data_IF_770098938157
#
_entry.id   IF_770098938157
#
_cell.length_a   1.000
_cell.length_b   1.000
_cell.length_c   1.000
_cell.angle_alpha   90.00
_cell.angle_beta   90.00
_cell.angle_gamma   90.00
#
_symmetry.space_group_name_H-M   'P 1'
#
loop_
_entity.id
_entity.type
_entity.pdbx_description
1 polymer ?
#
# COMPACT_ATOMS: atom_id res chain seq x y z
N UNK A 1 8.90 2.59 -8.68
CA UNK A 1 9.00 1.20 -8.93
C UNK A 1 8.14 0.68 -8.78
N UNK A 2 7.73 -0.76 -9.40
CA UNK A 2 6.71 -1.36 -9.48
C UNK A 2 6.77 -2.55 -8.88
N UNK A 3 5.95 -2.90 -7.42
CA UNK A 3 6.06 -4.18 -6.72
C UNK A 3 4.32 -4.68 -6.43
N UNK A 4 4.31 -6.11 -6.11
CA UNK A 4 2.96 -6.15 -6.16
C UNK A 4 3.36 -6.39 -4.44
N UNK A 5 1.95 -6.23 -4.34
CA UNK A 5 1.82 -5.70 -2.58
C UNK A 5 0.61 -6.18 -1.93
N UNK A 6 0.48 -7.80 -1.24
CA UNK A 6 -0.67 -7.87 -0.47
C UNK A 6 -1.55 -7.03 0.11
N UNK A 7 -2.29 -7.08 0.39
CA UNK A 7 -3.71 -6.16 0.77
C UNK A 7 -3.94 -6.52 2.33
N UNK A 8 -4.17 -5.88 3.41
CA UNK A 8 -4.44 -6.37 4.50
C UNK A 8 -5.39 -5.89 5.09
N UNK A 9 -6.43 -5.83 5.64
CA UNK A 9 -7.88 -5.07 6.27
C UNK A 9 -7.44 -5.35 7.76
N UNK A 10 -7.44 -4.20 8.41
CA UNK A 10 -7.30 -4.26 10.12
C UNK A 10 -8.63 -4.47 10.33
N UNK A 11 -8.79 -5.59 10.86
CA UNK A 11 -9.87 -6.03 11.36
C UNK A 11 -9.68 -6.52 12.88
N UNK A 12 -9.64 -5.76 13.56
CA UNK A 12 -9.29 -5.76 14.83
C UNK A 12 -8.88 -7.06 16.03
N UNK A 13 -8.84 -7.91 15.14
CA UNK A 13 -7.90 -9.30 15.88
C UNK A 13 -7.61 -9.93 14.86
N UNK A 14 -7.89 -10.11 13.66
CA UNK A 14 -7.49 -10.63 12.47
C UNK A 14 -7.33 -9.96 11.15
N UNK A 15 -5.80 -10.05 10.77
CA UNK A 15 -5.25 -9.45 9.40
C UNK A 15 -6.03 -10.47 8.47
N UNK A 16 -6.95 -10.03 8.05
CA UNK A 16 -7.91 -10.91 6.48
C UNK A 16 -6.50 -10.36 5.61
N UNK A 17 -5.60 -11.12 5.10
CA UNK A 17 -5.14 -11.49 3.53
C UNK A 17 -6.35 -11.11 2.46
N UNK A 18 -6.97 -10.20 1.92
CA UNK A 18 -7.39 -10.31 0.61
C UNK A 18 -6.75 -10.77 -0.58
N UNK A 19 -6.26 -9.91 -0.86
CA UNK A 19 -5.69 -10.07 -2.58
C UNK A 19 -4.05 -9.02 -2.85
N UNK A 20 -3.66 -9.81 -3.88
CA UNK A 20 -2.21 -9.69 -4.36
C UNK A 20 -2.25 -7.95 -5.14
N UNK A 21 -2.35 -7.22 -5.43
CA UNK A 21 -2.18 -5.91 -6.57
C UNK A 21 -0.69 -5.43 -6.71
N UNK A 22 -0.78 -5.36 -8.29
CA UNK A 22 0.41 -4.82 -8.48
C UNK A 22 0.44 -3.17 -8.89
N UNK A 23 1.73 -2.62 -8.31
CA UNK A 23 1.01 -1.34 -7.93
C UNK A 23 2.74 -0.20 -7.93
N UNK A 24 2.27 1.17 -8.20
CA UNK A 24 3.73 1.91 -8.05
C UNK A 24 3.46 3.27 -7.27
N UNK A 25 4.30 3.21 -6.08
CA UNK A 25 4.59 4.08 -5.36
C UNK A 25 5.09 5.12 -6.01
N UNK A 26 4.12 6.42 -5.79
CA UNK A 26 4.89 7.77 -5.68
C UNK A 26 4.96 8.59 -5.33
N UNK A 27 5.87 9.36 -4.59
CA UNK A 27 5.74 10.85 -4.01
C UNK A 27 5.40 12.43 -4.08
N UNK A 28 4.32 12.80 -4.42
CA UNK A 28 3.97 13.98 -5.23
C UNK A 28 3.34 14.69 -4.24
N UNK A 29 3.44 15.83 -4.03
CA UNK A 29 2.63 17.13 -3.51
C UNK A 29 2.83 17.02 -1.98
N UNK A 30 3.58 16.42 -1.44
CA UNK A 30 4.16 15.95 -0.12
C UNK A 30 3.29 14.94 0.30
N UNK A 31 2.81 14.16 -0.44
CA UNK A 31 2.22 12.65 -0.15
C UNK A 31 2.62 11.61 -1.03
N UNK A 32 2.47 10.20 0.08
CA UNK A 32 2.82 9.18 -1.17
C UNK A 32 1.03 8.54 -1.33
N UNK A 33 1.71 8.23 -2.49
CA UNK A 33 0.24 7.50 -3.17
C UNK A 33 0.82 6.28 -4.11
N UNK A 34 -0.14 5.21 -4.09
CA UNK A 34 -0.16 4.25 -4.46
C UNK A 34 -0.99 4.10 -5.85
N UNK A 35 -0.29 4.07 -7.12
CA UNK A 35 -1.16 3.88 -8.34
C UNK A 35 -0.97 2.06 -8.79
N UNK A 36 -2.14 2.06 -8.68
CA UNK A 36 -3.32 0.69 -9.33
C UNK A 36 -3.46 0.47 -10.51
N UNK A 37 -3.84 -0.59 -10.92
CA UNK A 37 -4.56 -0.69 -12.17
C UNK A 37 -5.84 -0.57 -12.31
N UNK A 38 -6.42 -0.16 -11.10
CA UNK A 38 -7.90 0.26 -10.52
C UNK A 38 -7.98 1.65 -10.41
N UNK A 39 -7.23 2.07 -9.70
CA UNK A 39 -7.11 3.37 -9.45
C UNK A 39 -5.66 3.87 -8.39
N UNK A 40 -5.88 5.42 -8.26
CA UNK A 40 -4.55 6.04 -7.68
C UNK A 40 -5.34 6.39 -5.79
N UNK A 41 -4.27 5.77 -4.99
CA UNK A 41 -4.96 6.02 -4.01
C UNK A 41 -3.88 6.68 -3.18
N UNK A 42 -4.04 7.74 -2.35
CA UNK A 42 -3.61 8.88 -1.07
C UNK A 42 -3.27 7.60 0.43
N UNK A 43 -2.43 8.10 0.91
CA UNK A 43 -1.73 7.30 1.89
C UNK A 43 -0.78 7.90 2.29
N UNK A 44 -0.15 7.06 3.39
CA UNK A 44 1.19 7.46 4.33
C UNK A 44 2.28 5.96 3.72
N UNK A 45 3.11 6.09 3.62
CA UNK A 45 4.31 5.22 3.97
C UNK A 45 4.94 4.42 4.96
N UNK A 46 4.99 3.53 5.65
CA UNK A 46 6.22 3.26 6.52
C UNK A 46 7.32 2.39 6.31
N UNK A 47 7.93 2.63 6.40
CA UNK A 47 9.62 1.80 6.31
C UNK A 47 10.17 2.44 4.95
N UNK A 48 10.93 1.86 4.15
CA UNK A 48 12.27 2.75 3.44
C UNK A 48 11.35 2.05 1.78
N UNK A 49 11.19 3.02 1.04
CA UNK A 49 10.22 2.70 -0.27
C UNK A 49 10.95 1.48 -1.29
N UNK A 50 12.69 1.34 -0.90
CA UNK A 50 13.04 0.56 -1.66
C UNK A 50 13.59 -0.94 -0.92
N UNK A 51 13.23 -1.00 0.01
CA UNK A 51 13.24 -2.41 1.13
C UNK A 51 12.28 -3.02 1.36
N UNK A 52 11.83 -2.67 2.70
CA UNK A 52 10.41 -3.33 3.24
C UNK A 52 10.06 -2.28 3.66
N UNK A 53 8.59 -1.87 3.18
CA UNK A 53 7.64 -0.95 3.32
C UNK A 53 6.21 -1.17 3.27
N UNK A 54 5.35 -0.63 3.91
CA UNK A 54 3.56 -0.94 4.01
C UNK A 54 3.40 0.55 3.87
N UNK A 55 2.17 0.73 2.46
CA UNK A 55 1.54 1.38 2.49
C UNK A 55 0.41 1.51 2.92
N UNK A 56 0.12 2.92 3.59
CA UNK A 56 -1.41 2.77 4.06
C UNK A 56 -2.48 3.85 3.67
N UNK A 57 -3.40 3.16 3.15
CA UNK A 57 -4.35 4.49 2.21
C UNK A 57 -5.37 4.77 3.45
N UNK A 58 -6.11 5.78 2.90
CA UNK A 58 -6.89 6.58 3.90
C UNK A 58 -8.24 6.08 4.07
N UNK A 59 -8.46 4.37 3.92
CA UNK A 59 -9.31 3.46 4.20
C UNK A 59 -9.02 3.17 5.73
N UNK A 60 -7.53 3.14 5.52
CA UNK A 60 -6.41 2.27 6.51
C UNK A 60 -6.41 0.84 6.37
N UNK A 61 -6.22 0.30 5.08
CA UNK A 61 -5.43 -0.90 4.00
C UNK A 61 -4.70 -0.53 4.35
N UNK A 62 -3.48 -1.78 4.48
CA UNK A 62 -2.17 -2.01 4.56
C UNK A 62 -1.71 -2.73 3.34
N UNK A 63 -0.96 -2.00 2.60
CA UNK A 63 -0.69 -2.43 1.24
C UNK A 63 1.31 -3.19 1.62
N UNK A 64 1.28 -4.03 1.89
CA UNK A 64 2.55 -4.76 2.41
C UNK A 64 3.69 -5.53 0.66
N UNK A 65 4.92 -5.00 0.61
CA UNK A 65 5.69 -5.64 -0.72
C UNK A 65 5.80 -7.39 0.04
N UNK A 66 5.02 -8.44 -1.21
CA UNK A 66 5.36 -9.70 -1.33
C UNK A 66 5.85 -10.48 -1.79
#
# INVERSE_FOLDING_TARGET
MQNTYAIFRPNGEREERRETVVGTLFFRNDRWELETPDAVLPGTLRGHPHEAHVFIDEAGLEYRIA
#
